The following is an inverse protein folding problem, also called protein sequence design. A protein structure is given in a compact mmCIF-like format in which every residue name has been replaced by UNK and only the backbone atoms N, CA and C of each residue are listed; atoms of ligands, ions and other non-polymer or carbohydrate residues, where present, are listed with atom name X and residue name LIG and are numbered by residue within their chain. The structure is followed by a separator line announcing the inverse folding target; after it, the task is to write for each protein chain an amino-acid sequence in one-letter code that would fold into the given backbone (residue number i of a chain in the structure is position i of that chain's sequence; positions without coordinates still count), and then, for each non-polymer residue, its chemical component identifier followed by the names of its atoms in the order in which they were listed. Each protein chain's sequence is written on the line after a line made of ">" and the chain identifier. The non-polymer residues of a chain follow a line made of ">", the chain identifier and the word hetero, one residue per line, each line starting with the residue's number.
data_IF_005977375428
#
_entry.id   IF_005977375428
#
_cell.length_a   1.000
_cell.length_b   1.000
_cell.length_c   1.000
_cell.angle_alpha   90.00
_cell.angle_beta   90.00
_cell.angle_gamma   90.00
#
_symmetry.space_group_name_H-M   'P 1'
#
loop_
_entity.id
_entity.type
_entity.pdbx_description
1 polymer ?
#
# COMPACT_ATOMS: atom_id res chain seq x y z
N UNK A 1 56.41 48.62 65.54
CA UNK A 1 55.00 48.31 65.02
C UNK A 1 54.79 47.66 63.95
N UNK A 2 54.40 46.90 63.60
CA UNK A 2 53.91 45.51 62.38
C UNK A 2 52.44 45.93 61.74
N UNK A 3 52.70 46.73 60.66
CA UNK A 3 50.97 47.36 59.76
C UNK A 3 50.81 45.72 59.03
N UNK A 4 49.47 45.46 59.31
CA UNK A 4 48.75 44.13 58.30
C UNK A 4 48.09 44.62 57.55
N UNK A 5 48.97 43.99 56.45
CA UNK A 5 48.15 44.19 54.97
C UNK A 5 46.95 43.02 54.46
N UNK A 6 45.55 43.63 54.42
CA UNK A 6 44.09 42.43 54.23
C UNK A 6 44.69 42.11 52.80
N UNK A 7 45.11 41.14 52.39
CA UNK A 7 45.19 40.68 51.13
C UNK A 7 43.32 40.30 50.74
N UNK A 8 42.58 40.94 49.89
CA UNK A 8 41.31 40.50 49.01
C UNK A 8 41.57 39.75 48.35
N UNK A 9 41.40 38.17 48.11
CA UNK A 9 40.99 37.29 46.94
C UNK A 9 40.62 37.88 46.43
N UNK A 10 40.34 37.93 44.91
CA UNK A 10 39.08 37.70 43.89
C UNK A 10 38.87 36.37 43.55
N UNK A 11 37.54 35.96 43.57
CA UNK A 11 37.18 34.79 42.53
C UNK A 11 36.67 35.15 41.58
N UNK A 12 37.13 33.83 40.50
CA UNK A 12 37.09 34.32 39.18
C UNK A 12 35.44 33.93 38.94
N UNK A 13 34.73 34.72 38.91
CA UNK A 13 33.31 34.78 38.51
C UNK A 13 33.51 33.45 36.77
N UNK A 14 32.84 32.42 36.60
CA UNK A 14 32.85 31.45 35.81
C UNK A 14 31.84 31.91 35.13
N UNK A 15 31.97 32.53 33.87
CA UNK A 15 30.87 32.60 32.86
C UNK A 15 30.62 31.68 32.40
N UNK A 16 29.66 31.05 33.00
CA UNK A 16 28.28 29.76 32.21
C UNK A 16 28.11 30.17 30.80
N UNK A 17 28.34 29.99 29.55
CA UNK A 17 28.19 30.59 28.11
C UNK A 17 26.80 28.91 28.29
N UNK A 18 25.50 29.19 28.35
CA UNK A 18 24.32 28.35 27.80
C UNK A 18 24.27 28.64 26.10
N UNK A 19 25.32 27.52 25.76
CA UNK A 19 24.89 27.70 24.21
C UNK A 19 23.28 26.64 23.95
N UNK A 20 22.82 27.24 23.69
CA UNK A 20 21.16 27.36 23.09
C UNK A 20 21.80 26.45 21.99
N UNK A 21 22.08 25.17 21.62
CA UNK A 21 21.69 24.05 20.23
C UNK A 21 20.39 24.55 20.01
N UNK A 22 20.38 25.20 18.62
CA UNK A 22 19.07 24.85 18.09
C UNK A 22 18.59 23.74 18.32
N UNK A 23 17.19 23.39 18.19
CA UNK A 23 16.41 22.53 18.22
C UNK A 23 16.23 21.75 17.00
N UNK A 24 16.81 21.11 16.79
CA UNK A 24 16.60 20.36 14.63
C UNK A 24 15.24 20.33 14.79
N UNK A 25 14.47 20.99 14.57
CA UNK A 25 13.26 20.87 14.45
C UNK A 25 13.10 19.65 12.77
N UNK A 26 12.58 18.70 13.21
CA UNK A 26 12.62 17.70 12.10
C UNK A 26 11.59 17.89 11.37
N UNK A 27 11.37 18.25 10.19
CA UNK A 27 10.71 17.71 9.37
C UNK A 27 9.34 16.86 9.76
N UNK A 28 8.01 17.19 10.04
CA UNK A 28 6.76 16.21 10.78
C UNK A 28 5.91 16.45 9.96
N UNK A 29 5.37 14.94 10.14
CA UNK A 29 4.34 14.99 9.18
C UNK A 29 2.70 14.77 9.44
N UNK A 30 1.98 15.51 8.82
CA UNK A 30 0.62 16.11 9.19
C UNK A 30 -0.26 14.84 8.59
N UNK A 31 -1.35 13.97 9.45
CA UNK A 31 -2.29 13.52 8.94
C UNK A 31 -3.96 14.37 8.42
N UNK A 32 -4.03 13.87 7.29
CA UNK A 32 -5.80 14.59 7.11
C UNK A 32 -6.41 13.70 6.78
N UNK A 33 -7.42 13.54 6.83
CA UNK A 33 -8.55 12.30 6.94
C UNK A 33 -9.41 13.01 5.57
N UNK A 34 -10.17 12.19 4.52
CA UNK A 34 -10.45 12.98 3.40
C UNK A 34 -11.64 12.71 3.43
N UNK A 35 -11.82 11.13 3.48
CA UNK A 35 -13.37 10.75 3.59
C UNK A 35 -13.68 9.39 4.32
N UNK A 36 -14.80 9.59 4.83
CA UNK A 36 -15.28 8.66 5.61
C UNK A 36 -16.58 8.16 5.56
N UNK A 37 -16.93 7.15 5.60
CA UNK A 37 -18.49 6.40 5.51
C UNK A 37 -19.41 7.09 6.70
N UNK A 38 -19.20 7.83 7.38
CA UNK A 38 -20.36 8.82 7.72
C UNK A 38 -19.66 10.32 8.17
N UNK A 39 -18.82 10.94 7.81
CA UNK A 39 -18.52 12.46 7.43
C UNK A 39 -17.98 12.82 8.57
N UNK A 40 -17.53 11.82 9.84
CA UNK A 40 -16.96 12.83 10.53
C UNK A 40 -15.86 13.41 10.61
N UNK A 41 -15.73 14.36 11.51
CA UNK A 41 -14.88 15.40 11.37
C UNK A 41 -14.77 16.27 10.77
N UNK A 42 -15.70 16.63 9.59
CA UNK A 42 -15.70 17.63 8.65
C UNK A 42 -15.09 16.48 7.29
N UNK A 43 -14.94 15.74 7.07
CA UNK A 43 -14.32 14.42 6.11
C UNK A 43 -15.57 14.54 4.93
N UNK A 44 -15.47 14.28 4.01
CA UNK A 44 -16.82 13.64 2.53
C UNK A 44 -17.02 12.36 3.13
N UNK A 45 -18.45 12.62 3.47
CA UNK A 45 -19.33 11.37 3.36
C UNK A 45 -19.41 10.44 2.37
N UNK A 46 -19.06 9.31 2.40
CA UNK A 46 -19.35 7.97 1.54
C UNK A 46 -19.60 6.91 1.99
N UNK A 47 -20.99 6.60 2.29
CA UNK A 47 -21.36 5.30 3.30
C UNK A 47 -20.83 3.93 2.21
N UNK A 48 -20.76 3.75 0.94
CA UNK A 48 -20.27 2.98 0.20
C UNK A 48 -18.84 2.60 0.77
N UNK A 49 -17.93 3.29 1.42
CA UNK A 49 -16.38 3.22 2.09
C UNK A 49 -16.66 2.40 3.15
N UNK A 50 -16.18 1.28 3.59
CA UNK A 50 -16.42 0.67 4.22
C UNK A 50 -15.68 -0.86 4.54
N UNK A 51 -14.80 -0.20 5.46
CA UNK A 51 -13.10 -1.12 5.45
C UNK A 51 -12.48 -1.16 4.13
N UNK A 52 -12.06 0.03 3.77
CA UNK A 52 -11.37 0.58 2.05
C UNK A 52 -10.07 -0.29 2.54
N UNK A 53 -9.95 -1.22 1.42
CA UNK A 53 -8.42 -1.61 1.34
C UNK A 53 -7.56 -1.54 0.75
N UNK A 54 -7.63 -2.13 -0.88
CA UNK A 54 -6.72 -1.75 -1.79
C UNK A 54 -7.06 -0.52 -2.25
N UNK A 55 -5.77 0.02 -2.84
CA UNK A 55 -5.82 1.47 -3.36
C UNK A 55 -4.72 1.98 -4.40
N UNK A 56 -5.47 1.99 -5.54
CA UNK A 56 -4.51 2.31 -6.70
C UNK A 56 -5.14 3.64 -7.60
N UNK A 57 -4.39 4.05 -9.05
CA UNK A 57 -4.85 5.21 -9.47
C UNK A 57 -4.11 4.66 -11.25
N UNK A 58 -4.44 5.17 -12.19
CA UNK A 58 -3.94 5.23 -13.08
C UNK A 58 -3.71 6.88 -13.59
N UNK A 59 -2.21 7.00 -14.27
CA UNK A 59 -2.23 8.08 -14.53
C UNK A 59 -2.96 9.17 -14.41
N UNK A 60 -3.25 10.35 -13.31
CA UNK A 60 -3.86 11.51 -13.93
C UNK A 60 -5.73 10.92 -13.62
N UNK A 61 -5.86 10.06 -13.28
CA UNK A 61 -7.13 8.94 -12.82
C UNK A 61 -7.32 9.43 -11.06
N UNK A 62 -8.83 9.60 -10.88
CA UNK A 62 -9.01 9.45 -9.48
C UNK A 62 -8.28 8.53 -8.80
N UNK A 63 -8.30 8.11 -7.29
CA UNK A 63 -8.22 7.16 -6.70
C UNK A 63 -9.33 6.08 -6.52
N UNK A 64 -8.54 4.84 -6.92
CA UNK A 64 -9.71 3.40 -6.53
C UNK A 64 -9.93 3.09 -5.24
N UNK A 65 -10.63 2.56 -4.81
CA UNK A 65 -10.39 2.31 -3.62
C UNK A 65 -11.20 0.96 -3.51
N UNK A 66 -10.61 -0.66 -3.06
CA UNK A 66 -11.81 -1.96 -2.41
C UNK A 66 -12.04 -1.11 -1.49
N UNK A 67 -13.75 -1.55 -1.34
CA UNK A 67 -14.45 -1.22 -0.08
C UNK A 67 -14.64 -2.35 0.31
N UNK A 68 -13.78 -3.48 1.24
CA UNK A 68 -13.86 -4.48 1.19
C UNK A 68 -15.61 -4.98 2.26
N UNK A 69 -16.41 -3.92 2.83
CA UNK A 69 -17.43 -4.30 3.54
C UNK A 69 -18.59 -3.96 2.55
N UNK A 70 -18.57 -3.84 1.37
CA UNK A 70 -19.46 -3.71 0.88
C UNK A 70 -19.74 -4.24 -0.81
N UNK A 71 -18.51 -4.65 -1.35
CA UNK A 71 -18.10 -5.18 -2.10
C UNK A 71 -17.91 -4.43 -3.39
N UNK A 72 -17.80 -3.22 -3.21
CA UNK A 72 -17.29 -2.05 -4.35
C UNK A 72 -16.39 -1.66 -4.61
N UNK A 73 -16.08 -0.99 -5.52
CA UNK A 73 -15.27 0.07 -5.37
C UNK A 73 -15.11 1.70 -6.17
N UNK A 74 -14.73 2.41 -4.92
CA UNK A 74 -15.31 3.68 -4.94
C UNK A 74 -13.92 4.42 -5.37
N UNK A 75 -14.42 5.47 -5.97
CA UNK A 75 -13.29 6.51 -6.66
C UNK A 75 -13.32 7.96 -6.09
N UNK A 76 -12.23 8.55 -5.86
CA UNK A 76 -11.54 9.92 -5.02
C UNK A 76 -10.58 10.65 -5.72
N UNK A 77 -11.29 11.87 -6.40
CA UNK A 77 -10.59 12.94 -6.72
C UNK A 77 -9.73 13.71 -5.83
N UNK A 78 -8.48 14.36 -6.18
CA UNK A 78 -7.73 14.90 -5.04
C UNK A 78 -7.85 16.35 -5.76
N UNK A 79 -8.01 17.52 -4.72
CA UNK A 79 -8.06 18.85 -5.20
C UNK A 79 -7.02 19.18 -4.41
N UNK A 80 -5.60 20.13 -4.84
CA UNK A 80 -4.84 20.30 -3.77
C UNK A 80 -4.64 22.22 -4.00
N UNK A 81 -5.91 22.70 -4.58
CA UNK A 81 -5.77 24.44 -4.86
C UNK A 81 -5.87 24.88 -3.63
N UNK A 82 -6.62 24.33 -2.28
CA UNK A 82 -6.30 25.39 -1.12
C UNK A 82 -6.19 23.95 -0.13
N UNK A 83 -5.12 23.72 0.28
CA UNK A 83 -5.23 22.62 0.64
C UNK A 83 -5.20 21.39 -0.07
N UNK A 84 -5.24 20.10 0.87
CA UNK A 84 -5.25 18.92 0.39
C UNK A 84 -6.81 18.56 0.49
N UNK A 85 -7.73 18.14 -0.49
CA UNK A 85 -9.31 17.87 -0.15
C UNK A 85 -9.54 17.04 -1.10
N UNK A 86 -10.58 15.68 -0.92
CA UNK A 86 -11.21 14.89 -1.68
C UNK A 86 -12.68 15.15 -1.99
N UNK A 87 -12.93 14.61 -3.44
CA UNK A 87 -14.37 14.62 -3.65
C UNK A 87 -14.53 13.70 -4.24
N UNK A 88 -15.73 12.70 -3.92
CA UNK A 88 -16.11 11.58 -4.38
C UNK A 88 -16.83 11.59 -6.22
N UNK A 89 -16.15 10.98 -7.05
CA UNK A 89 -15.86 10.69 -8.46
C UNK A 89 -17.14 9.79 -8.78
N UNK A 90 -18.17 10.35 -9.04
CA UNK A 90 -19.45 9.60 -9.27
C UNK A 90 -19.71 9.05 -11.03
N UNK A 91 -18.69 9.45 -11.48
CA UNK A 91 -19.20 9.11 -12.79
C UNK A 91 -18.92 7.49 -13.07
N UNK A 92 -18.56 6.50 -12.26
CA UNK A 92 -18.55 5.43 -11.98
C UNK A 92 -18.03 4.67 -10.27
N UNK A 93 -19.20 3.44 -9.77
CA UNK A 93 -18.77 2.97 -8.78
C UNK A 93 -18.99 1.07 -9.57
N UNK A 94 -18.01 0.62 -9.03
CA UNK A 94 -17.67 -0.75 -9.81
C UNK A 94 -18.05 -1.92 -8.68
N UNK A 95 -18.59 -2.61 -9.10
CA UNK A 95 -19.33 -4.05 -7.90
C UNK A 95 -18.37 -5.15 -8.27
N UNK A 96 -17.56 -5.69 -7.26
CA UNK A 96 -16.79 -6.63 -7.37
C UNK A 96 -17.40 -7.56 -7.53
N UNK A 97 -17.99 -9.16 -8.27
CA UNK A 97 -18.59 -9.94 -8.05
C UNK A 97 -18.13 -10.74 -7.24
N UNK A 98 -18.75 -11.25 -6.21
CA UNK A 98 -18.43 -12.61 -5.08
C UNK A 98 -18.19 -13.92 -6.32
N UNK A 99 -17.80 -15.24 -5.62
CA UNK A 99 -18.07 -16.60 -5.63
C UNK A 99 -19.66 -16.45 -5.87
N UNK A 100 -19.86 -17.44 -7.04
CA UNK A 100 -21.28 -17.51 -7.90
C UNK A 100 -22.08 -17.93 -6.59
N UNK A 101 -23.19 -17.47 -6.12
CA UNK A 101 -24.20 -17.76 -4.78
C UNK A 101 -24.06 -17.48 -3.75
N UNK A 102 -22.46 -16.67 -3.45
CA UNK A 102 -22.31 -16.07 -2.29
C UNK A 102 -22.81 -14.17 -2.22
N UNK A 103 -22.82 -13.51 -1.54
CA UNK A 103 -23.55 -12.27 -1.26
C UNK A 103 -22.70 -11.57 -2.09
N UNK A 104 -22.31 -10.31 -1.54
CA UNK A 104 -21.24 -9.01 -2.47
C UNK A 104 -19.70 -9.60 -2.12
N UNK A 105 -18.97 -9.34 -3.24
CA UNK A 105 -17.90 -9.35 -3.09
C UNK A 105 -16.64 -9.09 -1.66
N UNK A 106 -15.74 -9.63 -1.48
CA UNK A 106 -14.96 -8.96 -0.87
C UNK A 106 -13.72 -8.55 -1.44
N UNK A 107 -13.50 -7.39 -1.80
CA UNK A 107 -12.59 -6.99 -2.29
C UNK A 107 -11.38 -6.47 -1.45
N UNK A 108 -9.84 -7.36 -2.31
CA UNK A 108 -8.88 -6.60 -1.27
C UNK A 108 -7.79 -6.01 -1.99
N UNK A 109 -6.75 -6.37 -2.62
CA UNK A 109 -5.42 -5.39 -3.49
C UNK A 109 -6.27 -5.37 -4.57
N UNK A 110 -5.99 -4.33 -5.48
CA UNK A 110 -6.59 -3.20 -6.66
C UNK A 110 -5.21 -3.10 -7.35
N UNK A 111 -5.54 -2.92 -8.79
CA UNK A 111 -3.88 -3.03 -9.37
C UNK A 111 -4.65 -2.13 -10.34
N UNK A 112 -4.18 -0.79 -10.98
CA UNK A 112 -4.10 0.17 -12.18
C UNK A 112 -3.37 -0.82 -13.20
N UNK A 113 -3.41 -1.18 -14.34
CA UNK A 113 -3.11 -1.84 -15.47
C UNK A 113 -2.37 -0.79 -16.40
N UNK A 114 -0.86 -0.54 -16.01
CA UNK A 114 0.02 0.39 -16.63
C UNK A 114 0.59 -0.36 -17.71
N UNK A 115 0.49 -1.90 -17.65
CA UNK A 115 1.51 -2.82 -18.71
C UNK A 115 1.10 -2.92 -19.85
N UNK A 116 0.08 -2.69 -20.36
CA UNK A 116 -0.26 -2.86 -21.53
C UNK A 116 -0.84 -4.22 -21.83
N UNK A 117 -0.36 -5.34 -21.13
CA UNK A 117 -1.29 -6.73 -20.61
C UNK A 117 -2.51 -6.91 -20.43
N UNK A 118 -2.74 -8.16 -20.09
CA UNK A 118 -3.97 -8.00 -19.76
C UNK A 118 -5.39 -7.87 -20.90
N UNK A 119 -5.51 -8.10 -22.31
CA UNK A 119 -6.09 -8.25 -23.49
C UNK A 119 -7.68 -8.97 -23.44
N UNK A 120 -8.25 -8.07 -23.98
CA UNK A 120 -10.08 -8.46 -24.14
C UNK A 120 -9.96 -7.74 -25.60
N UNK A 121 -11.20 -8.63 -26.56
CA UNK A 121 -11.46 -7.92 -27.94
C UNK A 121 -12.83 -7.77 -27.50
N UNK A 122 -13.49 -6.65 -28.30
CA UNK A 122 -14.88 -6.01 -28.41
C UNK A 122 -14.83 -5.50 -29.48
N UNK A 123 -15.74 -5.71 -30.38
CA UNK A 123 -16.29 -4.85 -31.92
C UNK A 123 -14.84 -4.98 -32.81
N UNK A 124 -14.00 -5.89 -32.91
CA UNK A 124 -13.04 -6.21 -33.30
C UNK A 124 -11.68 -5.32 -33.22
N UNK A 125 -11.76 -4.84 -31.70
CA UNK A 125 -10.49 -4.04 -31.47
C UNK A 125 -10.27 -4.88 -29.82
N UNK A 126 -8.70 -4.60 -30.06
CA UNK A 126 -8.01 -5.23 -28.58
C UNK A 126 -7.51 -4.26 -28.14
N UNK A 127 -8.16 -4.41 -26.94
CA UNK A 127 -7.75 -3.31 -25.31
C UNK A 127 -7.44 -4.33 -24.05
N UNK A 128 -6.94 -3.28 -23.14
CA UNK A 128 -6.79 -4.19 -21.97
C UNK A 128 -7.32 -3.54 -20.92
N UNK A 129 -7.54 -4.40 -19.97
CA UNK A 129 -8.46 -3.90 -18.79
C UNK A 129 -7.47 -2.82 -18.05
N UNK A 130 -8.66 -2.15 -17.50
CA UNK A 130 -7.68 -0.56 -16.68
C UNK A 130 -7.89 -0.99 -15.39
N UNK A 131 -8.38 -2.01 -14.68
CA UNK A 131 -8.36 -2.08 -12.74
C UNK A 131 -8.33 -3.63 -12.97
N UNK A 132 -7.74 -4.52 -11.84
CA UNK A 132 -8.11 -5.54 -11.43
C UNK A 132 -8.10 -5.89 -10.27
N UNK A 133 -8.86 -6.52 -9.49
CA UNK A 133 -9.15 -6.77 -8.41
C UNK A 133 -9.27 -8.36 -8.03
N UNK A 134 -8.70 -8.64 -6.57
CA UNK A 134 -8.41 -9.95 -6.18
C UNK A 134 -9.50 -9.43 -4.67
N UNK A 135 -10.21 -11.01 -4.31
CA UNK A 135 -11.28 -10.84 -3.07
C UNK A 135 -10.31 -12.12 -2.36
N UNK A 136 -11.29 -11.85 -1.16
CA UNK A 136 -10.91 -13.04 0.18
C UNK A 136 -11.52 -14.07 -0.59
N UNK A 137 -12.12 -14.13 -1.26
CA UNK A 137 -12.95 -15.50 -1.93
C UNK A 137 -12.20 -16.29 -2.97
N UNK A 138 -11.07 -15.29 -3.27
CA UNK A 138 -10.20 -16.60 -4.20
C UNK A 138 -10.73 -16.31 -5.63
N UNK A 139 -10.68 -15.10 -6.07
CA UNK A 139 -11.44 -14.82 -7.29
C UNK A 139 -10.21 -13.48 -6.92
N UNK A 140 -10.47 -13.16 -9.02
CA UNK A 140 -9.59 -11.96 -9.72
C UNK A 140 -10.95 -11.52 -10.53
N UNK A 141 -10.84 -10.28 -10.44
CA UNK A 141 -12.32 -9.90 -11.62
C UNK A 141 -11.49 -8.49 -11.96
N UNK A 142 -11.49 -8.52 -13.72
CA UNK A 142 -11.18 -7.27 -14.14
C UNK A 142 -12.47 -5.97 -14.83
N UNK A 143 -11.63 -5.08 -15.01
CA UNK A 143 -12.80 -4.11 -15.36
C UNK A 143 -11.96 -3.27 -16.29
N UNK A 144 -13.12 -2.80 -17.54
CA UNK A 144 -12.97 -1.74 -18.07
C UNK A 144 -14.06 -1.39 -18.99
N UNK A 145 -14.46 0.02 -19.11
CA UNK A 145 -15.91 0.28 -19.58
C UNK A 145 -16.63 0.03 -21.09
N UNK A 146 -15.81 -0.45 -22.09
CA UNK A 146 -15.73 -1.19 -23.00
C UNK A 146 -16.59 -2.28 -23.03
N UNK A 147 -16.46 -3.28 -21.72
CA UNK A 147 -17.53 -4.52 -21.69
C UNK A 147 -17.97 -4.44 -20.79
N UNK A 148 -18.04 -3.54 -19.78
CA UNK A 148 -18.75 -3.35 -18.25
C UNK A 148 -19.04 -2.40 -18.78
N UNK A 149 -19.86 -2.07 -18.93
CA UNK A 149 -20.95 -0.82 -19.27
C UNK A 149 -21.40 -0.13 -17.82
N UNK A 150 -20.85 1.16 -18.03
CA UNK A 150 -21.56 1.77 -17.00
C UNK A 150 -22.90 2.72 -16.93
N UNK A 151 -23.78 2.18 -16.50
CA UNK A 151 -25.44 2.64 -16.47
C UNK A 151 -25.85 3.20 -15.57
N UNK A 152 -26.27 4.52 -15.38
CA UNK A 152 -25.99 5.66 -14.07
C UNK A 152 -25.21 5.29 -12.93
N UNK A 153 -23.92 5.43 -13.42
CA UNK A 153 -23.04 5.78 -12.14
C UNK A 153 -22.48 4.74 -11.59
N UNK A 154 -23.31 2.99 -12.15
CA UNK A 154 -22.77 1.82 -11.87
C UNK A 154 -22.60 0.77 -12.62
N UNK A 155 -21.36 0.37 -12.37
CA UNK A 155 -20.74 -0.94 -13.38
C UNK A 155 -20.18 -2.30 -12.60
N UNK A 156 -20.23 -3.58 -13.18
CA UNK A 156 -19.57 -4.72 -12.47
C UNK A 156 -18.61 -4.76 -13.13
N UNK A 157 -17.36 -5.33 -12.52
CA UNK A 157 -15.89 -5.98 -13.07
C UNK A 157 -16.65 -7.95 -13.52
N UNK A 158 -15.61 -7.33 -14.53
CA UNK A 158 -16.07 -9.29 -15.06
C UNK A 158 -14.84 -10.22 -14.67
N UNK A 159 -15.77 -11.17 -13.61
CA UNK A 159 -14.76 -12.53 -13.22
C UNK A 159 -13.61 -13.45 -14.08
N UNK A 160 -12.53 -13.63 -13.83
CA UNK A 160 -11.36 -13.91 -14.75
C UNK A 160 -10.84 -15.12 -14.02
N UNK A 161 -10.82 -14.95 -12.55
CA UNK A 161 -9.99 -15.79 -11.52
C UNK A 161 -11.13 -16.47 -10.89
N UNK A 162 -11.09 -17.66 -10.61
CA UNK A 162 -11.97 -18.57 -9.62
C UNK A 162 -11.23 -19.68 -9.22
N UNK A 163 -10.78 -19.31 -7.86
CA UNK A 163 -9.91 -20.36 -7.07
C UNK A 163 -10.47 -20.61 -6.18
N UNK A 164 -11.83 -20.74 -5.52
CA UNK A 164 -12.20 -20.40 -4.44
C UNK A 164 -12.33 -21.77 -4.14
N UNK A 165 -12.67 -22.44 -2.71
CA UNK A 165 -12.91 -24.06 -2.41
C UNK A 165 -13.70 -24.74 -2.77
N UNK A 166 -14.65 -23.94 -4.01
CA UNK A 166 -15.68 -24.84 -4.99
C UNK A 166 -14.62 -25.69 -5.43
N UNK A 167 -13.70 -25.16 -6.05
CA UNK A 167 -12.60 -25.15 -7.28
C UNK A 167 -11.40 -25.97 -7.40
N UNK A 168 -11.03 -25.94 -5.88
CA UNK A 168 -9.66 -26.54 -5.71
C UNK A 168 -9.96 -27.55 -4.27
N UNK A 169 -9.26 -28.17 -4.06
CA UNK A 169 -8.79 -28.75 -2.80
C UNK A 169 -8.61 -27.69 -1.92
N UNK A 170 -8.13 -26.71 -2.05
CA UNK A 170 -7.87 -25.72 -1.06
C UNK A 170 -7.74 -24.53 -1.76
N UNK A 171 -9.34 -23.50 -1.44
CA UNK A 171 -9.16 -22.23 -1.88
C UNK A 171 -7.91 -21.33 -1.29
N UNK A 172 -8.16 -20.59 -2.44
CA UNK A 172 -7.16 -18.96 -2.19
C UNK A 172 -7.94 -18.34 -1.41
N UNK A 173 -6.92 -17.61 -0.61
CA UNK A 173 -7.54 -16.20 0.09
C UNK A 173 -6.93 -15.06 -0.28
N UNK A 174 -7.05 -14.50 -1.58
CA UNK A 174 -6.26 -13.17 -1.67
C UNK A 174 -6.42 -11.84 -1.06
N UNK A 175 -5.37 -11.76 0.08
CA UNK A 175 -5.27 -10.68 0.43
C UNK A 175 -4.59 -9.13 -0.01
N UNK A 176 -3.61 -9.55 -0.89
CA UNK A 176 -3.22 -8.41 -1.46
C UNK A 176 -3.13 -8.91 -2.99
N UNK A 177 -2.54 -7.79 -4.06
CA UNK A 177 -2.47 -7.87 -5.80
C UNK A 177 -1.62 -6.75 -6.34
N UNK A 178 -0.41 -7.44 -6.96
CA UNK A 178 -0.25 -6.27 -7.39
C UNK A 178 0.47 -6.72 -8.95
N UNK A 179 0.85 -5.82 -9.99
CA UNK A 179 1.21 -6.29 -11.00
C UNK A 179 2.77 -5.45 -12.01
N UNK A 180 3.38 -5.98 -12.38
CA UNK A 180 4.68 -5.77 -13.10
C UNK A 180 5.22 -7.08 -14.37
N UNK A 181 5.74 -6.61 -15.09
CA UNK A 181 6.45 -7.32 -16.17
C UNK A 181 8.06 -7.95 -15.98
N UNK A 182 7.86 -9.02 -15.94
CA UNK A 182 9.24 -9.85 -16.25
C UNK A 182 9.73 -10.24 -17.74
N UNK A 183 11.11 -10.39 -18.03
CA UNK A 183 11.33 -10.74 -19.28
C UNK A 183 10.17 -9.93 -20.02
N UNK A 184 9.84 -9.02 -20.21
CA UNK A 184 8.75 -8.25 -21.25
C UNK A 184 7.23 -8.39 -20.88
N UNK A 185 7.23 -9.79 -19.90
CA UNK A 185 5.85 -10.81 -20.23
C UNK A 185 4.99 -9.98 -18.46
N UNK A 186 4.38 -9.01 -19.00
CA UNK A 186 2.96 -8.57 -17.90
C UNK A 186 2.00 -9.84 -16.34
N UNK A 187 2.81 -9.47 -15.64
CA UNK A 187 2.34 -10.93 -14.59
C UNK A 187 1.11 -9.99 -13.61
N UNK A 188 0.48 -10.76 -12.84
CA UNK A 188 -0.03 -10.56 -12.16
C UNK A 188 0.41 -11.51 -10.68
N UNK A 189 0.49 -10.68 -9.70
CA UNK A 189 1.12 -11.82 -8.48
C UNK A 189 0.14 -10.98 -7.42
N UNK A 190 -0.57 -12.36 -6.89
CA UNK A 190 -1.64 -12.43 -5.66
C UNK A 190 -1.01 -12.92 -4.32
N UNK A 191 -1.29 -12.10 -3.08
CA UNK A 191 -0.96 -13.11 -1.91
C UNK A 191 -1.44 -13.88 -1.25
N UNK A 192 -1.60 -15.40 -1.38
CA UNK A 192 -2.66 -16.33 -0.72
C UNK A 192 -2.18 -16.27 0.94
N UNK A 193 -3.08 -15.74 1.81
CA UNK A 193 -3.54 -15.57 2.91
C UNK A 193 -3.66 -17.50 3.49
N UNK A 194 -4.22 -18.08 2.19
CA UNK A 194 -5.00 -19.21 2.63
C UNK A 194 -3.83 -20.64 2.97
N UNK A 195 -4.66 -21.93 3.01
CA UNK A 195 -3.61 -22.62 3.57
C UNK A 195 -3.11 -23.01 2.39
N UNK A 196 -2.71 -22.84 1.29
CA UNK A 196 -1.62 -22.67 0.13
C UNK A 196 -0.38 -21.45 0.49
N UNK A 197 -0.59 -21.07 1.42
CA UNK A 197 0.28 -19.85 1.40
C UNK A 197 1.38 -19.18 0.68
N UNK A 198 1.15 -18.56 -0.08
CA UNK A 198 2.03 -18.66 -1.17
C UNK A 198 1.79 -16.96 -2.33
N UNK A 199 2.48 -16.82 -3.22
CA UNK A 199 2.64 -15.45 -4.12
C UNK A 199 2.12 -16.45 -5.08
N UNK A 200 0.80 -16.41 -5.95
CA UNK A 200 0.36 -16.80 -7.10
C UNK A 200 0.33 -15.86 -8.42
N UNK A 201 0.69 -16.64 -9.63
CA UNK A 201 1.52 -15.78 -10.30
C UNK A 201 0.06 -16.13 -11.70
N UNK A 202 -0.25 -14.80 -12.32
CA UNK A 202 -0.95 -14.70 -13.67
C UNK A 202 -0.44 -14.41 -14.67
N UNK A 203 -0.50 -15.03 -15.59
CA UNK A 203 -0.15 -14.56 -17.12
C UNK A 203 -1.36 -13.46 -17.42
N UNK A 204 -1.10 -12.76 -18.70
CA UNK A 204 -1.46 -12.06 -19.48
C UNK A 204 -3.24 -12.23 -19.72
N UNK A 205 -3.53 -13.81 -19.72
CA UNK A 205 -4.95 -14.16 -20.27
C UNK A 205 -5.29 -15.28 -18.52
N UNK A 206 -5.20 -14.49 -17.67
CA UNK A 206 -5.49 -14.96 -16.46
C UNK A 206 -5.47 -16.93 -15.76
N UNK A 207 -4.41 -16.69 -16.44
CA UNK A 207 -4.04 -18.51 -16.27
C UNK A 207 -3.37 -18.55 -15.30
N UNK A 208 -2.89 -19.24 -13.99
CA UNK A 208 -2.22 -19.40 -12.89
C UNK A 208 -0.92 -20.21 -14.04
N UNK A 209 0.40 -19.32 -13.38
CA UNK A 209 1.72 -19.94 -13.86
C UNK A 209 1.84 -21.03 -13.68
N UNK A 210 2.14 -22.46 -13.70
CA UNK A 210 3.02 -23.87 -13.41
C UNK A 210 4.26 -23.41 -13.12
N UNK A 211 4.65 -23.40 -11.90
CA UNK A 211 6.28 -23.54 -11.86
C UNK A 211 7.00 -24.48 -12.39
N UNK A 212 6.54 -25.91 -12.95
CA UNK A 212 7.15 -26.62 -13.82
C UNK A 212 6.78 -26.59 -15.26
N UNK A 213 5.55 -25.61 -15.90
CA UNK A 213 5.49 -25.40 -17.42
C UNK A 213 5.43 -23.66 -17.17
N UNK A 214 6.86 -23.39 -16.94
CA UNK A 214 6.96 -21.57 -16.41
C UNK A 214 7.41 -20.94 -17.90
N UNK A 215 6.52 -20.83 -18.84
CA UNK A 215 7.24 -19.80 -20.08
C UNK A 215 6.84 -18.48 -20.21
N UNK A 216 7.23 -18.05 -18.41
CA UNK A 216 7.05 -16.48 -18.19
C UNK A 216 8.24 -16.43 -17.53
N UNK A 217 9.09 -17.36 -17.25
CA UNK A 217 10.66 -16.98 -16.56
C UNK A 217 10.59 -16.67 -15.14
N UNK A 218 9.33 -17.01 -14.87
CA UNK A 218 9.42 -17.48 -12.78
C UNK A 218 10.91 -18.45 -12.59
N UNK A 219 11.60 -18.13 -11.67
CA UNK A 219 12.48 -18.64 -10.68
C UNK A 219 12.44 -19.58 -10.01
N UNK A 220 12.96 -21.19 -10.36
CA UNK A 220 12.34 -22.32 -9.67
C UNK A 220 12.22 -21.68 -8.09
N UNK A 221 11.25 -22.29 -7.18
CA UNK A 221 10.87 -21.77 -5.68
C UNK A 221 10.86 -20.30 -5.61
N UNK A 222 10.20 -19.69 -6.66
CA UNK A 222 9.85 -18.12 -7.26
C UNK A 222 8.85 -17.59 -5.68
N UNK A 223 9.54 -16.47 -5.09
CA UNK A 223 9.23 -15.84 -3.59
C UNK A 223 8.44 -16.54 -2.78
N UNK A 224 10.30 -17.10 -2.30
CA UNK A 224 10.11 -18.35 -1.36
C UNK A 224 11.30 -17.40 -0.84
N UNK A 225 11.74 -16.97 1.18
CA UNK A 225 12.37 -16.62 1.39
C UNK A 225 12.25 -17.67 2.81
N UNK A 226 13.55 -18.65 3.04
CA UNK A 226 14.11 -19.41 3.77
C UNK A 226 13.93 -18.89 5.61
N UNK A 227 13.78 -17.72 5.56
CA UNK A 227 14.60 -16.87 6.97
C UNK A 227 12.86 -16.86 7.43
N UNK A 228 11.71 -16.86 6.92
CA UNK A 228 10.08 -16.71 7.53
C UNK A 228 10.14 -18.05 7.47
N UNK A 229 9.48 -17.78 9.20
CA UNK A 229 9.07 -19.21 9.74
C UNK A 229 7.71 -20.00 9.14
N UNK A 230 7.40 -21.14 8.83
CA UNK A 230 6.46 -21.86 9.05
C UNK A 230 5.27 -21.17 10.09
N UNK A 231 3.81 -21.30 9.48
CA UNK A 231 2.77 -19.97 10.18
C UNK A 231 2.68 -18.95 9.35
N UNK A 232 3.81 -18.33 8.66
CA UNK A 232 3.39 -17.09 8.21
C UNK A 232 3.02 -17.27 6.74
N UNK A 233 2.07 -16.32 6.37
CA UNK A 233 1.63 -16.50 4.56
C UNK A 233 1.78 -15.10 4.38
N UNK A 234 1.91 -15.10 2.83
CA UNK A 234 1.29 -13.79 1.85
C UNK A 234 0.55 -12.93 3.04
N UNK A 235 0.36 -11.75 2.59
CA UNK A 235 -0.81 -10.53 3.14
C UNK A 235 -0.89 -9.21 2.66
N UNK A 236 0.29 -8.65 2.51
CA UNK A 236 0.39 -7.08 1.05
C UNK A 236 0.82 -7.87 0.19
N UNK A 237 1.10 -7.40 -0.84
CA UNK A 237 1.98 -7.24 -1.53
C UNK A 237 2.27 -6.58 -2.94
N UNK A 238 3.18 -5.25 -3.23
CA UNK A 238 3.49 -4.60 -4.38
C UNK A 238 4.45 -4.24 -5.01
N UNK A 239 4.32 -3.88 -6.10
CA UNK A 239 5.28 -3.74 -7.15
C UNK A 239 5.81 -2.30 -6.46
N UNK A 240 7.22 -2.02 -6.86
CA UNK A 240 7.89 -0.99 -6.80
C UNK A 240 8.78 -0.84 -8.08
N UNK A 241 8.46 0.24 -8.49
CA UNK A 241 9.19 0.65 -9.44
C UNK A 241 10.50 1.55 -9.27
N UNK A 242 11.84 1.57 -9.56
CA UNK A 242 13.07 2.16 -9.17
C UNK A 242 13.28 2.80 -10.90
N UNK A 243 13.71 4.43 -10.85
CA UNK A 243 14.41 5.07 -11.90
C UNK A 243 15.87 4.69 -11.65
N UNK A 244 16.83 4.26 -12.42
CA UNK A 244 18.20 4.82 -12.43
C UNK A 244 18.23 6.47 -13.06
N UNK A 245 19.46 6.68 -12.64
CA UNK A 245 19.99 7.89 -13.44
C UNK A 245 19.86 8.12 -14.50
N UNK A 246 20.44 6.71 -15.46
CA UNK A 246 20.07 6.68 -16.83
C UNK A 246 19.07 5.87 -17.78
N UNK A 247 17.71 6.77 -16.94
CA UNK A 247 16.49 6.05 -16.83
C UNK A 247 16.09 4.60 -17.17
N UNK A 248 16.70 3.55 -16.73
CA UNK A 248 16.39 2.11 -16.44
C UNK A 248 15.56 1.93 -15.43
N UNK A 249 14.47 1.41 -16.03
CA UNK A 249 13.71 1.01 -14.57
C UNK A 249 13.52 -0.23 -14.21
N UNK A 250 13.67 -0.46 -13.11
CA UNK A 250 13.94 -1.75 -12.26
C UNK A 250 12.34 -2.07 -11.41
N UNK A 251 12.00 -3.37 -11.73
CA UNK A 251 10.84 -3.48 -11.14
C UNK A 251 11.09 -4.56 -10.12
N UNK A 252 11.00 -3.94 -8.54
CA UNK A 252 10.83 -5.13 -7.30
C UNK A 252 9.35 -5.77 -6.53
N UNK A 253 9.29 -6.97 -6.64
CA UNK A 253 7.72 -7.09 -5.98
C UNK A 253 8.20 -7.39 -4.67
N UNK A 254 7.48 -6.84 -3.40
CA UNK A 254 8.02 -6.74 -2.40
C UNK A 254 6.50 -7.25 -1.52
N UNK A 255 6.85 -8.23 -0.51
CA UNK A 255 5.34 -8.76 -0.06
C UNK A 255 5.76 -8.61 1.82
N UNK A 256 4.80 -8.97 2.05
CA UNK A 256 4.37 -8.54 3.74
C UNK A 256 3.69 -10.10 3.85
N UNK A 257 4.60 -10.32 5.28
CA UNK A 257 4.03 -11.78 5.91
C UNK A 257 3.57 -11.23 7.15
N UNK A 258 1.98 -12.31 7.17
CA UNK A 258 1.72 -11.67 8.66
C UNK A 258 1.56 -13.66 9.21
N UNK A 259 1.41 -14.14 10.74
CA UNK A 259 1.31 -15.36 11.03
C UNK A 259 0.13 -15.77 10.91
N UNK A 260 -0.29 -16.96 10.56
CA UNK A 260 -1.91 -16.98 10.58
C UNK A 260 -2.67 -17.40 11.28
N UNK A 261 -2.33 -16.81 12.37
CA UNK A 261 -3.03 -16.71 13.81
C UNK A 261 -3.18 -14.99 14.15
N UNK A 262 -2.53 -14.16 13.35
CA UNK A 262 -2.87 -12.64 13.30
C UNK A 262 -1.94 -11.71 14.81
N UNK A 263 -1.48 -12.73 15.53
CA UNK A 263 -1.10 -12.80 16.79
C UNK A 263 0.24 -11.81 16.97
N UNK A 264 0.83 -11.96 16.24
CA UNK A 264 2.55 -12.23 16.29
C UNK A 264 3.34 -11.20 15.07
N UNK A 265 4.66 -11.01 15.32
CA UNK A 265 5.51 -10.43 14.64
C UNK A 265 5.14 -10.62 12.65
N UNK A 266 5.70 -9.55 12.04
CA UNK A 266 5.56 -10.05 10.49
C UNK A 266 6.70 -9.80 9.81
N UNK A 267 6.96 -10.28 8.68
CA UNK A 267 8.05 -10.03 8.00
C UNK A 267 7.87 -9.06 6.41
N UNK A 268 8.77 -8.76 5.48
CA UNK A 268 8.83 -8.35 4.52
C UNK A 268 9.98 -8.76 3.82
N UNK A 269 9.48 -9.25 2.52
CA UNK A 269 10.70 -9.61 1.40
C UNK A 269 10.38 -9.01 0.29
N UNK A 270 11.67 -8.76 -0.31
CA UNK A 270 11.61 -7.96 -1.52
C UNK A 270 12.21 -9.14 -2.27
N UNK A 271 11.51 -9.04 -3.85
CA UNK A 271 12.04 -10.20 -4.65
C UNK A 271 12.17 -9.47 -6.23
N UNK A 272 12.37 -10.11 -7.24
CA UNK A 272 12.72 -9.79 -8.27
C UNK A 272 11.37 -10.08 -9.27
N UNK A 273 10.83 -9.67 -9.78
CA UNK A 273 9.55 -10.01 -11.19
C UNK A 273 9.76 -11.39 -11.63
N UNK A 274 10.70 -12.33 -11.36
CA UNK A 274 11.11 -13.89 -11.45
C UNK A 274 10.60 -14.48 -10.15
N UNK A 275 11.10 -13.36 -9.38
CA UNK A 275 10.43 -14.44 -7.97
C UNK A 275 11.63 -14.78 -7.10
N UNK A 276 12.76 -14.25 -7.77
CA UNK A 276 14.62 -14.41 -6.58
C UNK A 276 14.36 -13.82 -5.63
N UNK A 277 14.20 -14.05 -4.60
CA UNK A 277 14.89 -13.10 -3.07
C UNK A 277 15.91 -12.14 -3.22
N UNK A 278 15.83 -11.19 -3.01
CA UNK A 278 16.65 -9.93 -2.93
C UNK A 278 17.22 -9.55 -1.47
N UNK A 279 16.30 -9.47 -0.64
CA UNK A 279 16.32 -8.94 0.68
C UNK A 279 15.28 -9.05 1.57
N UNK A 280 15.33 -8.78 3.19
CA UNK A 280 14.52 -9.14 3.84
C UNK A 280 14.35 -8.31 4.83
N UNK A 281 13.56 -8.11 5.44
CA UNK A 281 12.69 -6.93 6.67
C UNK A 281 12.15 -8.09 7.52
N UNK A 282 13.62 -8.70 9.05
CA UNK A 282 12.97 -9.62 9.94
C UNK A 282 13.60 -8.21 10.87
N UNK A 283 13.07 -7.43 11.01
CA UNK A 283 13.19 -6.49 12.27
C UNK A 283 12.28 -6.93 13.38
N UNK A 284 12.42 -7.45 14.98
CA UNK A 284 11.52 -7.89 15.87
C UNK A 284 10.95 -6.18 16.12
N UNK A 285 9.72 -6.43 16.22
CA UNK A 285 8.57 -5.38 17.00
C UNK A 285 8.26 -4.40 16.67
N UNK A 286 8.68 -3.86 15.17
CA UNK A 286 8.11 -2.80 14.28
C UNK A 286 7.16 -3.20 13.45
N UNK A 287 7.19 -4.64 13.06
CA UNK A 287 6.30 -5.11 11.80
C UNK A 287 5.02 -6.32 12.86
N UNK A 288 4.19 -5.46 12.69
CA UNK A 288 2.92 -6.42 13.33
C UNK A 288 1.40 -6.42 12.11
N UNK A 289 1.07 -7.38 12.03
CA UNK A 289 0.13 -7.70 10.56
C UNK A 289 0.45 -6.65 9.13
N UNK A 290 1.82 -6.33 8.88
CA UNK A 290 2.09 -5.53 7.93
C UNK A 290 0.98 -5.85 6.59
N UNK A 291 0.72 -4.67 6.37
CA UNK A 291 0.23 -4.85 4.72
C UNK A 291 0.22 -4.06 3.62
N UNK A 292 0.19 -2.69 3.82
CA UNK A 292 0.71 -1.79 2.69
C UNK A 292 2.11 -1.68 2.47
N UNK A 293 2.72 -1.25 1.28
CA UNK A 293 4.24 -1.04 0.83
C UNK A 293 4.30 0.11 0.09
N UNK A 294 5.18 1.22 0.38
CA UNK A 294 5.20 2.30 -0.55
C UNK A 294 7.00 2.82 -0.41
N UNK A 295 7.78 3.13 -1.40
CA UNK A 295 9.02 3.67 -1.12
C UNK A 295 8.41 5.16 -1.08
N UNK A 296 9.18 5.92 -0.70
CA UNK A 296 8.97 7.16 0.14
C UNK A 296 10.10 8.07 -1.39
N UNK A 297 9.59 9.21 -1.85
CA UNK A 297 10.17 9.93 -2.80
C UNK A 297 11.56 10.65 -1.97
N UNK A 298 12.35 11.40 -2.69
CA UNK A 298 13.53 12.01 -2.15
C UNK A 298 12.91 13.09 -1.50
N UNK A 299 11.60 13.53 -1.69
CA UNK A 299 11.83 14.82 -1.26
C UNK A 299 10.66 14.84 -0.08
N UNK A 300 10.37 13.33 0.27
CA UNK A 300 9.37 13.63 1.40
C UNK A 300 10.09 13.84 3.21
N UNK A 301 11.00 14.59 2.72
CA UNK A 301 11.47 14.94 4.34
C UNK A 301 11.95 13.72 5.04
N UNK A 302 12.25 13.66 6.19
CA UNK A 302 12.95 12.67 7.23
C UNK A 302 13.29 10.94 6.58
N UNK A 303 12.00 10.67 6.24
CA UNK A 303 12.07 9.64 5.20
C UNK A 303 12.05 9.08 3.88
N UNK A 304 12.79 10.36 3.39
CA UNK A 304 12.90 9.56 1.97
C UNK A 304 13.56 9.03 1.57
N UNK A 305 13.47 8.32 0.66
CA UNK A 305 14.29 6.79 -0.05
C UNK A 305 13.55 5.80 0.94
N UNK A 306 12.74 5.83 1.88
CA UNK A 306 12.83 5.00 2.86
C UNK A 306 11.05 3.60 2.08
N UNK A 307 11.31 2.25 2.62
CA UNK A 307 10.30 1.69 2.73
C UNK A 307 9.34 2.22 3.74
N UNK A 308 8.33 2.38 3.47
CA UNK A 308 7.51 2.26 4.41
C UNK A 308 6.14 1.46 3.92
N UNK A 309 6.23 0.40 5.49
CA UNK A 309 5.11 -0.35 5.85
C UNK A 309 4.20 0.20 7.07
N UNK A 310 2.69 0.16 6.02
CA UNK A 310 1.46 -0.02 7.31
C UNK A 310 1.54 -1.30 7.89
N UNK A 311 1.11 -1.08 9.03
CA UNK A 311 0.42 -2.27 9.83
C UNK A 311 -1.06 -2.25 9.99
N UNK A 312 -1.34 -3.24 10.22
CA UNK A 312 -2.79 -2.76 9.98
C UNK A 312 -3.39 -3.88 11.32
N UNK A 313 -3.32 -2.80 12.74
CA UNK A 313 -3.89 -3.48 13.47
C UNK A 313 -4.39 -1.88 13.79
N UNK A 314 -5.22 -2.16 15.56
CA UNK A 314 -6.30 -1.01 16.06
C UNK A 314 -5.43 0.80 16.59
N UNK A 315 -4.16 0.49 16.83
CA UNK A 315 -3.04 1.21 16.41
C UNK A 315 -1.88 1.26 15.33
N UNK A 316 -2.52 0.92 14.63
CA UNK A 316 -2.05 0.82 13.24
C UNK A 316 -1.00 2.31 12.86
N UNK A 317 0.58 1.60 12.65
CA UNK A 317 1.60 2.55 12.28
C UNK A 317 2.23 3.00 11.05
N UNK A 318 2.43 3.40 10.14
CA UNK A 318 3.13 3.61 9.19
C UNK A 318 5.23 3.35 10.05
N UNK A 319 5.19 2.63 9.08
CA UNK A 319 6.93 2.14 9.89
C UNK A 319 8.22 2.64 8.74
N UNK A 320 9.36 3.11 9.18
CA UNK A 320 9.94 3.42 7.89
C UNK A 320 11.52 2.06 7.58
N UNK A 321 11.49 2.25 6.66
CA UNK A 321 12.75 1.13 6.57
C UNK A 321 14.02 1.50 5.73
N UNK A 322 14.94 1.52 5.81
CA UNK A 322 16.24 1.42 5.07
C UNK A 322 15.82 0.64 4.10
N UNK A 323 15.66 0.43 2.13
CA UNK A 323 15.29 -0.55 1.85
C UNK A 323 16.37 -1.59 1.42
N UNK A 324 18.02 -0.72 1.85
CA UNK A 324 19.34 -1.37 1.57
C UNK A 324 19.51 -2.82 2.12
N UNK A 325 19.31 -1.89 3.61
CA UNK A 325 19.78 -2.84 5.13
C UNK A 325 19.06 -3.46 5.76
N UNK A 326 17.38 -3.27 5.53
CA UNK A 326 16.25 -3.20 6.50
C UNK A 326 16.51 -2.74 7.65
N UNK A 327 16.89 -1.92 7.76
CA UNK A 327 16.97 -1.27 9.03
C UNK A 327 15.84 -0.07 9.28
N UNK A 328 15.53 -0.76 10.79
CA UNK A 328 14.21 0.45 11.01
C UNK A 328 14.83 1.73 11.36
N UNK A 329 13.95 3.05 10.81
CA UNK A 329 14.36 3.99 11.03
C UNK A 329 13.50 4.66 11.70
N UNK A 330 12.41 4.49 12.08
CA UNK A 330 11.04 4.77 12.73
C UNK A 330 10.11 4.94 12.43
N UNK A 331 8.53 4.79 13.20
CA UNK A 331 7.00 5.58 12.63
C UNK A 331 7.44 6.68 11.91
N UNK A 332 6.20 7.63 11.45
CA UNK A 332 5.78 8.49 11.11
C UNK A 332 5.52 9.23 12.09
N UNK A 333 6.15 10.20 12.46
CA UNK A 333 5.33 11.23 13.80
C UNK A 333 5.36 12.59 13.10
N UNK A 334 3.85 12.77 13.87
CA UNK A 334 3.40 14.13 14.04
C UNK A 334 4.26 15.17 14.61
N UNK A 335 3.78 16.80 14.51
CA UNK A 335 4.16 17.81 15.20
C UNK A 335 4.61 17.45 16.54
N UNK A 336 4.33 16.73 17.05
CA UNK A 336 4.50 16.57 18.79
C UNK A 336 5.26 15.64 18.82
N UNK A 337 5.61 15.11 18.12
CA UNK A 337 6.92 13.90 17.90
C UNK A 337 6.37 12.29 18.01
N UNK A 338 4.61 12.36 18.25
CA UNK A 338 3.80 11.41 18.36
C UNK A 338 3.81 10.53 17.09
N UNK A 339 3.94 9.19 17.09
CA UNK A 339 3.79 8.30 16.20
C UNK A 339 2.47 8.83 15.96
N UNK A 340 2.09 8.85 14.57
CA UNK A 340 1.01 8.77 13.94
C UNK A 340 0.03 7.37 14.02
N UNK A 341 -0.60 7.40 14.54
CA UNK A 341 -1.86 6.05 14.41
C UNK A 341 -3.01 6.13 13.69
N UNK A 342 -3.51 4.84 12.82
CA UNK A 342 -4.46 4.90 12.43
C UNK A 342 -5.26 3.61 12.19
N UNK A 343 -6.26 3.68 12.87
CA UNK A 343 -6.91 2.40 13.06
C UNK A 343 -7.31 1.35 12.29
N UNK A 344 -6.49 0.55 12.12
CA UNK A 344 -6.99 -0.67 11.13
C UNK A 344 -6.22 -0.51 9.50
N UNK A 345 -5.32 0.82 9.13
CA UNK A 345 -4.96 1.41 8.04
C UNK A 345 -4.38 0.13 7.22
N UNK A 346 -4.43 -0.01 5.77
CA UNK A 346 -4.11 -0.67 4.90
C UNK A 346 -3.58 -0.58 4.21
N UNK A 347 -3.76 -0.05 2.82
CA UNK A 347 -3.27 0.65 1.47
C UNK A 347 -2.25 1.81 1.94
N UNK A 348 -0.92 2.05 1.50
CA UNK A 348 -0.46 3.61 1.67
C UNK A 348 0.15 3.17 -0.24
N UNK A 349 0.08 4.75 -0.64
CA UNK A 349 0.52 4.75 -1.83
C UNK A 349 0.75 5.98 -2.09
N UNK A 350 1.80 6.35 -2.56
CA UNK A 350 2.26 7.92 -3.22
C UNK A 350 1.49 8.68 -4.74
N UNK A 351 1.23 9.50 -4.54
CA UNK A 351 0.40 10.12 -6.07
C UNK A 351 1.16 10.05 -6.67
N UNK A 352 0.72 11.05 -8.01
CA UNK A 352 1.08 11.20 -9.11
C UNK A 352 2.94 11.32 -9.35
N UNK A 353 3.74 11.06 -9.89
CA UNK A 353 5.03 11.66 -10.30
C UNK A 353 4.98 12.76 -10.89
N UNK A 354 4.02 13.03 -11.62
CA UNK A 354 3.46 14.10 -12.36
C UNK A 354 2.80 14.82 -11.50
N UNK A 355 2.90 15.29 -10.48
CA UNK A 355 1.63 16.17 -9.96
C UNK A 355 0.36 16.74 -10.65
N UNK A 356 0.20 16.06 -12.05
CA UNK A 356 -1.14 16.32 -12.60
C UNK A 356 -2.21 15.37 -12.25
N UNK A 357 -3.33 16.03 -12.45
CA UNK A 357 -4.32 14.52 -12.01
C UNK A 357 -5.39 14.67 -11.14
N UNK A 358 -5.72 13.42 -11.06
CA UNK A 358 -6.96 13.60 -9.75
C UNK A 358 -6.60 12.58 -8.42
N UNK A 359 -5.03 12.41 -8.62
CA UNK A 359 -4.61 11.79 -7.83
C UNK A 359 -3.51 12.66 -6.87
N UNK A 360 -3.32 13.31 -6.81
CA UNK A 360 -2.54 14.03 -5.76
C UNK A 360 -1.31 14.27 -6.28
N UNK A 361 -0.12 14.86 -5.70
CA UNK A 361 1.17 14.96 -5.47
C UNK A 361 1.94 13.76 -4.96
N UNK A 362 3.05 13.43 -6.16
CA UNK A 362 3.72 12.27 -5.81
C UNK A 362 4.71 12.13 -3.99
N UNK A 363 5.00 13.56 -3.33
CA UNK A 363 5.25 13.30 -2.22
C UNK A 363 3.80 13.22 -0.90
N UNK A 364 2.65 13.44 -1.76
CA UNK A 364 1.85 13.01 -0.45
C UNK A 364 1.38 11.03 -0.55
N UNK A 365 1.53 11.13 0.79
CA UNK A 365 1.19 9.70 1.21
C UNK A 365 -0.60 9.36 1.08
N UNK A 366 -1.15 8.86 0.27
CA UNK A 366 -2.44 8.72 0.42
C UNK A 366 -2.53 7.11 0.83
N UNK A 367 -3.84 6.55 2.23
CA UNK A 367 -3.94 5.67 2.48
C UNK A 367 -5.09 5.59 2.75
N UNK A 368 -5.51 3.89 2.81
CA UNK A 368 -7.18 3.23 3.47
C UNK A 368 -6.66 3.23 4.35
N UNK A 369 -8.09 2.74 5.53
CA UNK A 369 -8.30 2.19 6.53
C UNK A 369 -9.61 1.59 6.73
N UNK A 370 -10.13 0.63 7.91
CA UNK A 370 -11.20 -0.06 8.33
C UNK A 370 -10.79 0.18 9.78
N UNK A 371 -10.99 1.38 10.21
CA UNK A 371 -11.71 1.39 11.96
C UNK A 371 -12.48 0.94 12.46
N UNK A 372 -12.88 1.26 13.68
CA UNK A 372 -13.77 0.39 14.59
C UNK A 372 -13.99 -1.24 13.88
N UNK A 373 -12.75 -1.76 14.20
CA UNK A 373 -12.87 -3.25 13.79
C UNK A 373 -13.43 -3.37 12.27
N UNK A 374 -13.10 -2.75 11.29
CA UNK A 374 -13.37 -2.80 10.12
C UNK A 374 -14.90 -2.97 10.06
N UNK A 375 -15.73 -1.84 11.09
CA UNK A 375 -17.20 -1.58 10.63
C UNK A 375 -17.17 -0.32 10.01
N UNK A 376 -15.66 0.21 10.03
CA UNK A 376 -16.37 1.86 9.16
C UNK A 376 -15.06 2.22 8.06
N UNK A 377 -15.11 3.06 7.32
CA UNK A 377 -13.80 3.26 6.23
C UNK A 377 -13.36 4.80 6.54
N UNK A 378 -12.44 4.69 5.65
CA UNK A 378 -11.35 5.67 5.89
C UNK A 378 -10.40 5.83 4.75
N UNK A 379 -10.95 7.09 3.75
CA UNK A 379 -9.52 7.26 3.00
C UNK A 379 -8.25 8.70 3.87
N UNK A 380 -7.73 8.83 3.39
CA UNK A 380 -7.09 10.00 4.50
C UNK A 380 -5.44 10.21 3.29
N UNK A 381 -4.59 11.20 3.56
CA UNK A 381 -3.28 11.14 3.07
C UNK A 381 -2.40 11.95 4.36
N UNK A 382 -0.71 11.43 3.78
CA UNK A 382 -0.19 11.80 5.52
C UNK A 382 0.87 12.82 4.19
N UNK A 383 1.21 14.17 4.97
CA UNK A 383 1.80 15.29 4.07
C UNK A 383 2.92 15.69 5.23
N UNK A 384 4.09 15.54 4.10
CA UNK A 384 5.04 16.69 5.09
C UNK A 384 4.16 18.00 5.45
N UNK A 385 4.83 18.34 7.25
CA UNK A 385 4.31 19.38 7.73
C UNK A 385 4.98 20.60 7.38
N UNK A 386 4.43 22.19 7.51
CA UNK A 386 5.00 23.11 6.78
C UNK A 386 5.82 23.54 7.91
#
# INVERSE_FOLDING_TARGET
>A
MLSSGKFWKALPILAFSLFLLPALTFAQYTRTDLVTDTGVGGTVADSPLVNGWGLTDLPGSPWWVSDNGTGLSTLYAIDNSNGVSASRATFVTVTIPPVAGNGPGSPTGVVGNTTGGFPFTVNGKTQSFLFIFATLDGTISAWHPAIDPVVKGASTASPKVDRSANRQPVGAVYTGLAIGTNAGNPLLFAADDGPNSRVDVFDTNFNLVDPNNNTVGLSSGAFTDPNIPSGYAPYGIQTITTTAADGTKTETVWVTYTALNKAQNGFVAAFTTSGVLLSSINVQGPLHSPWGIALAPADFGPMSNAILISNNTSRGRINAFDPNTGAFLGPLRDASNKPIEIDNVWAVQFGNAQDQGADGKHNQLFFTAGPNGYGNGLFGVITLGQ
#
